data_IF_017138868537
#
_entry.id   IF_017138868537
#
_cell.length_a   1.000
_cell.length_b   1.000
_cell.length_c   1.000
_cell.angle_alpha   90.00
_cell.angle_beta   90.00
_cell.angle_gamma   90.00
#
_symmetry.space_group_name_H-M   'P 1'
#
loop_
_entity.id
_entity.type
_entity.pdbx_description
1 polymer ?
#
# COMPACT_ATOMS: atom_id res chain seq x y z
N UNK A 1 -52.16 -26.00 -16.38
CA UNK A 1 -53.15 -25.49 -15.71
C UNK A 1 -53.12 -24.16 -15.36
N UNK A 2 -53.49 -22.99 -15.51
CA UNK A 2 -53.59 -21.45 -15.63
C UNK A 2 -52.53 -21.15 -16.94
N UNK A 3 -52.65 -19.57 -17.21
CA UNK A 3 -53.66 -18.53 -16.98
C UNK A 3 -52.91 -17.89 -15.95
N UNK A 4 -52.90 -16.46 -16.38
CA UNK A 4 -53.09 -15.24 -17.30
C UNK A 4 -53.23 -13.96 -16.27
N UNK A 5 -52.56 -12.83 -17.20
CA UNK A 5 -52.44 -12.56 -18.81
C UNK A 5 -51.21 -11.86 -18.41
N UNK A 6 -50.70 -10.58 -19.66
CA UNK A 6 -50.74 -9.86 -20.30
C UNK A 6 -51.27 -8.43 -19.45
N UNK A 7 -50.71 -7.01 -19.61
CA UNK A 7 -49.96 -6.27 -20.40
C UNK A 7 -49.36 -5.32 -19.48
N UNK A 8 -49.19 -3.90 -19.74
CA UNK A 8 -49.36 -2.99 -20.78
C UNK A 8 -48.10 -1.24 -20.05
N UNK A 9 -48.10 -0.71 -21.01
CA UNK A 9 -47.08 0.46 -20.65
C UNK A 9 -47.77 1.62 -20.49
N UNK A 10 -47.37 2.66 -19.99
CA UNK A 10 -47.75 4.10 -20.40
C UNK A 10 -46.50 5.11 -20.39
N UNK A 11 -45.94 6.26 -20.79
CA UNK A 11 -45.87 7.73 -20.27
C UNK A 11 -46.67 8.54 -21.34
N UNK A 12 -47.25 9.68 -20.91
CA UNK A 12 -46.45 11.11 -21.65
C UNK A 12 -46.04 11.98 -20.82
N UNK A 13 -46.09 13.77 -21.00
CA UNK A 13 -45.14 14.98 -20.63
C UNK A 13 -46.40 15.84 -20.36
N UNK A 14 -45.89 16.44 -20.00
CA UNK A 14 -46.28 18.12 -19.75
C UNK A 14 -45.07 19.12 -19.21
N UNK A 15 -44.08 19.87 -19.91
CA UNK A 15 -44.12 20.76 -20.03
C UNK A 15 -44.45 22.29 -19.29
N UNK A 16 -43.21 22.83 -18.71
CA UNK A 16 -43.13 24.52 -18.66
C UNK A 16 -44.94 25.34 -18.81
N UNK A 17 -44.29 26.20 -17.95
CA UNK A 17 -44.91 27.78 -18.02
C UNK A 17 -44.03 28.52 -16.72
N UNK A 18 -44.23 29.54 -17.30
CA UNK A 18 -43.65 30.93 -16.50
C UNK A 18 -44.43 31.82 -15.47
N UNK A 19 -43.56 32.38 -14.43
CA UNK A 19 -43.84 32.86 -13.60
C UNK A 19 -43.14 34.19 -12.76
N UNK A 20 -43.00 35.37 -13.41
CA UNK A 20 -41.78 36.37 -12.50
C UNK A 20 -42.37 37.47 -11.69
N UNK A 21 -42.74 37.25 -10.77
CA UNK A 21 -42.95 38.57 -10.08
C UNK A 21 -41.65 39.42 -9.31
N UNK A 22 -41.52 40.44 -9.14
CA UNK A 22 -40.79 41.76 -7.99
C UNK A 22 -41.99 41.66 -7.20
N UNK A 23 -41.74 42.35 -6.06
CA UNK A 23 -40.95 42.98 -5.23
C UNK A 23 -40.58 42.31 -3.93
N UNK A 24 -39.99 42.74 -2.70
CA UNK A 24 -39.27 44.98 -2.49
C UNK A 24 -37.76 44.61 -2.04
N UNK A 25 -37.08 45.67 -1.51
CA UNK A 25 -36.44 45.99 -1.01
C UNK A 25 -36.78 46.54 0.76
N UNK A 26 -36.49 45.56 1.24
CA UNK A 26 -36.00 46.01 2.97
C UNK A 26 -34.61 46.11 3.08
N UNK A 27 -33.80 46.91 3.88
CA UNK A 27 -32.68 47.18 4.68
C UNK A 27 -32.46 47.59 5.83
N UNK A 28 -31.16 46.45 6.27
CA UNK A 28 -30.39 46.53 7.06
C UNK A 28 -31.13 46.52 9.09
N UNK A 29 -31.44 45.31 9.33
CA UNK A 29 -30.98 45.42 10.69
C UNK A 29 -30.05 44.27 11.03
N UNK A 30 -28.33 44.26 11.87
CA UNK A 30 -27.81 43.70 13.02
C UNK A 30 -27.63 43.34 13.82
N UNK A 31 -26.93 42.19 14.12
CA UNK A 31 -27.25 41.74 15.52
C UNK A 31 -28.43 41.21 16.44
N UNK A 32 -28.56 40.08 15.89
CA UNK A 32 -28.38 38.91 17.23
C UNK A 32 -27.47 37.76 16.87
N UNK A 33 -27.17 37.31 18.76
CA UNK A 33 -26.35 36.78 18.46
C UNK A 33 -26.34 35.46 18.58
N UNK A 34 -25.92 34.35 18.03
CA UNK A 34 -26.45 32.73 18.04
C UNK A 34 -26.10 32.06 19.21
N UNK A 35 -27.40 32.00 20.02
CA UNK A 35 -26.89 31.34 21.30
C UNK A 35 -25.94 30.64 21.40
N UNK A 36 -24.41 30.41 22.14
CA UNK A 36 -23.66 29.37 22.51
C UNK A 36 -24.55 28.15 22.59
N UNK A 37 -24.74 26.71 21.89
CA UNK A 37 -25.39 25.74 22.24
C UNK A 37 -24.25 25.11 22.42
N UNK A 38 -24.65 24.06 24.30
CA UNK A 38 -23.05 23.86 24.77
C UNK A 38 -23.07 22.83 23.68
N UNK A 39 -21.58 22.69 23.26
CA UNK A 39 -20.78 21.65 22.54
C UNK A 39 -20.79 20.09 22.99
N UNK A 40 -21.60 20.02 24.27
CA UNK A 40 -21.96 18.33 24.77
C UNK A 40 -22.69 17.22 24.49
N UNK A 41 -24.07 18.06 23.94
CA UNK A 41 -24.95 17.42 23.27
C UNK A 41 -24.59 16.61 22.50
N UNK A 42 -23.81 17.29 21.27
CA UNK A 42 -23.37 16.63 20.38
C UNK A 42 -22.33 15.38 20.18
N UNK A 43 -21.46 15.43 21.26
CA UNK A 43 -20.86 14.86 21.63
C UNK A 43 -21.84 12.90 22.36
N UNK A 44 -22.59 13.55 22.97
CA UNK A 44 -23.73 12.65 23.02
C UNK A 44 -24.19 11.08 22.16
N UNK A 45 -24.32 11.77 20.83
CA UNK A 45 -24.61 10.90 19.49
C UNK A 45 -23.02 10.33 18.71
N UNK A 46 -22.12 10.78 19.04
CA UNK A 46 -21.02 10.31 18.73
C UNK A 46 -20.34 8.56 19.72
N UNK A 47 -20.02 7.99 19.14
CA UNK A 47 -19.85 6.73 19.44
C UNK A 47 -18.73 6.86 20.54
N UNK A 48 -18.85 6.31 21.37
CA UNK A 48 -17.54 6.46 22.52
C UNK A 48 -16.70 6.27 22.42
N UNK A 49 -15.78 5.41 21.81
CA UNK A 49 -14.47 5.33 21.02
C UNK A 49 -13.88 6.75 20.55
N UNK A 50 -14.82 6.91 19.54
CA UNK A 50 -14.56 8.72 18.94
C UNK A 50 -14.62 9.73 19.82
N UNK A 51 -15.67 9.54 20.76
CA UNK A 51 -15.68 10.72 22.00
C UNK A 51 -14.88 10.92 22.68
N UNK A 52 -13.68 9.34 22.90
CA UNK A 52 -12.85 9.46 23.62
C UNK A 52 -11.62 10.26 23.16
N UNK A 53 -11.54 9.42 21.61
CA UNK A 53 -10.19 10.43 20.42
C UNK A 53 -10.53 11.77 20.55
N UNK A 54 -11.71 12.65 20.52
CA UNK A 54 -11.86 14.00 20.21
C UNK A 54 -11.23 14.50 21.85
N UNK A 55 -12.04 13.96 22.80
CA UNK A 55 -11.69 14.58 24.35
C UNK A 55 -10.16 14.35 24.82
N UNK A 56 -9.07 13.15 24.36
CA UNK A 56 -8.25 13.41 24.38
C UNK A 56 -7.14 14.51 23.18
N UNK A 57 -7.77 14.36 22.23
CA UNK A 57 -6.73 15.43 21.20
C UNK A 57 -7.00 16.57 21.68
N UNK A 58 -8.27 17.08 22.13
CA UNK A 58 -8.57 18.49 23.03
C UNK A 58 -7.77 18.82 24.21
N UNK A 59 -7.37 17.77 24.87
CA UNK A 59 -6.78 18.04 26.04
C UNK A 59 -4.86 18.26 25.85
N UNK A 60 -4.47 17.55 25.00
CA UNK A 60 -3.24 17.82 24.13
C UNK A 60 -3.35 19.35 23.41
N UNK A 61 -4.52 19.42 22.22
CA UNK A 61 -4.10 20.87 21.90
C UNK A 61 -4.57 21.67 22.75
N UNK A 62 -5.05 21.82 23.99
CA UNK A 62 -5.36 22.57 25.13
C UNK A 62 -4.35 22.96 25.55
N UNK A 63 -2.83 22.05 26.16
CA UNK A 63 -1.71 22.23 26.36
C UNK A 63 -2.40 21.65 27.98
N UNK A 64 -3.10 21.23 28.08
CA UNK A 64 -3.93 21.52 29.46
C UNK A 64 -3.23 20.01 30.46
N UNK A 65 -2.14 19.28 29.95
CA UNK A 65 -1.40 18.36 30.80
C UNK A 65 -0.32 19.74 30.72
N UNK A 66 -0.03 18.95 32.54
CA UNK A 66 0.57 20.56 33.57
C UNK A 66 2.10 20.19 33.14
N UNK A 67 2.69 21.02 31.87
CA UNK A 67 4.07 20.87 31.91
C UNK A 67 4.98 21.58 33.12
N UNK A 68 4.33 21.97 33.91
CA UNK A 68 4.98 22.47 35.44
C UNK A 68 5.86 20.79 35.93
N UNK A 69 6.15 19.81 35.72
CA UNK A 69 6.81 18.54 36.47
C UNK A 69 7.69 17.95 35.11
N UNK A 70 7.86 18.23 33.92
CA UNK A 70 8.36 17.81 33.18
C UNK A 70 9.92 18.55 32.56
N UNK A 71 9.87 19.56 33.04
CA UNK A 71 11.49 20.32 32.52
C UNK A 71 12.53 19.99 33.04
N UNK A 72 12.22 19.72 34.72
CA UNK A 72 13.19 19.52 35.80
C UNK A 72 14.29 18.71 35.61
N UNK A 73 13.18 17.51 34.70
CA UNK A 73 14.37 16.04 34.13
C UNK A 73 15.65 16.77 33.14
N UNK A 74 15.53 17.54 32.27
CA UNK A 74 15.89 17.94 31.15
C UNK A 74 17.21 18.98 31.57
N UNK A 75 18.12 19.16 32.76
CA UNK A 75 18.74 20.01 33.12
C UNK A 75 19.64 19.58 34.18
N UNK A 76 19.45 18.15 33.82
CA UNK A 76 20.85 17.60 34.76
C UNK A 76 21.90 16.92 34.02
N UNK A 77 22.58 17.77 32.95
CA UNK A 77 23.75 17.22 32.26
C UNK A 77 24.39 17.65 33.23
N UNK A 78 25.36 16.34 33.78
CA UNK A 78 26.52 16.87 33.99
C UNK A 78 27.34 17.33 33.00
N UNK A 79 28.63 18.11 33.29
CA UNK A 79 29.93 17.91 32.79
C UNK A 79 30.67 16.93 32.07
N UNK A 80 30.46 16.58 30.57
CA UNK A 80 30.89 15.55 30.02
C UNK A 80 31.77 15.96 28.74
N UNK A 81 33.14 16.93 29.13
CA UNK A 81 34.02 17.35 28.32
C UNK A 81 35.02 16.13 27.86
N UNK A 82 34.61 15.36 26.86
CA UNK A 82 35.47 14.66 26.13
C UNK A 82 34.90 13.12 26.21
N UNK A 83 33.62 13.57 25.92
CA UNK A 83 32.88 11.84 25.26
C UNK A 83 32.71 12.28 23.79
N UNK A 84 33.34 10.94 23.50
CA UNK A 84 33.42 10.47 21.91
C UNK A 84 31.96 10.51 20.96
N UNK A 85 31.80 10.88 20.02
CA UNK A 85 30.51 10.57 19.16
C UNK A 85 30.17 9.25 19.23
N UNK A 86 29.37 8.79 19.96
CA UNK A 86 28.39 7.51 20.00
C UNK A 86 28.71 6.69 21.14
N UNK A 87 29.59 7.35 22.19
CA UNK A 87 29.49 6.92 23.71
C UNK A 87 28.61 7.34 24.47
N UNK A 88 28.43 5.95 25.29
CA UNK A 88 27.27 6.15 26.56
C UNK A 88 27.66 6.58 27.61
N UNK A 89 26.81 7.91 28.27
CA UNK A 89 27.18 8.37 29.57
C UNK A 89 27.35 7.19 30.60
N UNK A 90 28.43 6.76 31.11
CA UNK A 90 28.42 6.40 32.40
C UNK A 90 27.65 7.00 33.88
N UNK A 91 26.30 6.91 34.48
CA UNK A 91 25.99 7.75 35.07
C UNK A 91 26.89 7.18 36.77
N UNK A 92 27.16 8.30 37.32
CA UNK A 92 27.79 7.92 38.69
C UNK A 92 26.79 8.15 39.85
N UNK A 93 26.84 7.06 40.38
CA UNK A 93 25.77 6.56 41.93
C UNK A 93 26.10 6.90 43.19
N UNK A 94 25.82 8.17 43.39
CA UNK A 94 25.89 9.04 44.99
C UNK A 94 24.39 9.34 45.30
N UNK A 95 23.98 8.80 46.34
CA UNK A 95 23.40 9.23 47.35
C UNK A 95 23.08 11.17 47.26
N UNK A 96 21.95 11.72 46.83
CA UNK A 96 22.37 13.24 46.78
C UNK A 96 21.61 13.68 48.80
N UNK A 97 22.30 14.70 48.67
CA UNK A 97 21.59 15.56 50.05
C UNK A 97 20.54 15.68 50.34
N UNK A 98 19.66 15.14 51.42
CA UNK A 98 18.18 15.06 51.31
C UNK A 98 17.54 13.81 50.46
N UNK A 99 18.04 12.62 49.35
CA UNK A 99 17.59 11.77 48.83
C UNK A 99 17.39 10.84 49.84
N UNK A 100 15.74 10.47 49.94
CA UNK A 100 15.62 9.39 50.50
C UNK A 100 15.99 8.02 49.94
N UNK A 101 16.21 6.78 50.79
CA UNK A 101 17.10 5.74 49.74
C UNK A 101 16.06 4.79 48.93
N UNK A 102 15.11 5.16 49.19
CA UNK A 102 14.31 4.63 48.12
C UNK A 102 13.67 5.70 46.82
N UNK A 103 14.13 7.07 46.92
CA UNK A 103 14.39 7.36 46.15
C UNK A 103 15.74 7.25 44.98
N UNK A 104 17.01 7.08 46.17
CA UNK A 104 17.94 6.63 45.29
C UNK A 104 17.82 5.67 44.55
N UNK A 105 17.26 4.40 44.85
CA UNK A 105 17.23 2.64 44.36
C UNK A 105 16.19 3.10 43.55
N UNK A 106 15.27 3.97 42.84
CA UNK A 106 14.43 3.86 41.87
C UNK A 106 15.17 4.91 40.84
N UNK A 107 16.13 5.35 41.28
CA UNK A 107 16.72 6.45 40.42
C UNK A 107 17.82 5.96 39.53
N UNK A 108 19.38 5.45 40.86
CA UNK A 108 19.75 3.84 40.52
C UNK A 108 19.27 2.92 39.53
N UNK A 109 18.29 2.34 39.63
CA UNK A 109 17.27 1.56 38.79
C UNK A 109 17.03 2.25 36.98
N UNK A 110 16.36 3.49 36.94
CA UNK A 110 16.05 3.86 36.17
C UNK A 110 17.35 4.52 35.20
N UNK A 111 18.35 5.28 35.92
CA UNK A 111 19.35 4.99 35.13
C UNK A 111 20.26 3.97 34.34
N UNK A 112 20.26 2.74 35.30
CA UNK A 112 20.66 1.70 34.67
C UNK A 112 20.04 0.98 33.84
N UNK A 113 18.71 1.46 33.50
CA UNK A 113 17.67 0.43 32.34
C UNK A 113 17.89 1.67 31.34
N UNK A 114 18.26 3.09 31.70
CA UNK A 114 18.45 3.94 30.13
C UNK A 114 19.74 3.52 29.45
N UNK A 115 20.98 3.47 30.47
CA UNK A 115 22.29 2.85 30.20
C UNK A 115 22.07 1.55 29.80
N UNK A 116 21.46 0.79 29.67
CA UNK A 116 21.15 -1.01 29.36
C UNK A 116 19.97 -0.65 27.26
N UNK A 117 19.09 0.10 28.03
CA UNK A 117 18.67 0.27 26.69
C UNK A 117 19.74 1.22 25.65
N UNK A 118 20.49 1.88 26.01
CA UNK A 118 21.57 2.47 24.80
C UNK A 118 22.34 1.42 24.93
N UNK A 119 23.08 0.66 25.38
CA UNK A 119 24.14 -0.10 25.14
C UNK A 119 23.09 -1.41 24.14
N UNK A 120 22.21 -1.96 23.79
CA UNK A 120 21.39 -2.82 23.43
C UNK A 120 21.16 -1.99 21.92
N UNK A 121 20.69 -0.93 21.56
CA UNK A 121 21.03 -0.27 20.30
C UNK A 121 22.29 0.54 19.64
N UNK A 122 23.50 0.63 20.30
CA UNK A 122 24.66 0.62 19.88
C UNK A 122 25.10 -0.72 18.79
N UNK A 123 25.39 -0.34 17.53
CA UNK A 123 25.97 -1.17 16.72
C UNK A 123 27.79 -1.68 17.36
N UNK A 124 27.90 -3.50 17.17
CA UNK A 124 28.96 -4.14 18.02
C UNK A 124 30.33 -2.79 17.13
N UNK A 125 31.06 -2.50 18.56
CA UNK A 125 32.36 -1.57 18.34
C UNK A 125 33.02 -2.91 18.03
N UNK A 126 33.66 -2.99 16.83
CA UNK A 126 35.11 -3.71 16.57
C UNK A 126 36.27 -2.80 16.57
N UNK A 127 36.79 -2.64 17.95
CA UNK A 127 38.41 -1.70 17.57
C UNK A 127 39.54 -2.39 16.66
N UNK A 128 39.81 -3.64 16.34
CA UNK A 128 40.03 -4.53 15.74
C UNK A 128 40.45 -3.73 14.17
N UNK A 129 39.02 -3.38 13.66
CA UNK A 129 38.91 -3.25 11.92
C UNK A 129 39.20 -1.56 12.11
N UNK A 130 40.13 -1.21 11.15
CA UNK A 130 40.74 -0.10 10.85
C UNK A 130 39.43 0.43 10.57
N UNK A 131 40.03 2.15 11.00
CA UNK A 131 38.38 3.25 10.91
C UNK A 131 37.60 3.18 9.02
N UNK A 132 38.35 2.95 8.37
CA UNK A 132 37.79 2.91 6.58
C UNK A 132 36.96 1.52 7.10
N UNK A 133 36.63 0.41 7.45
CA UNK A 133 35.94 -0.63 7.83
C UNK A 133 34.79 -0.69 9.05
N UNK A 134 34.81 0.60 9.72
CA UNK A 134 33.70 0.26 10.79
C UNK A 134 31.93 0.08 9.84
N UNK A 135 31.24 -0.42 10.60
CA UNK A 135 30.35 -0.21 10.16
C UNK A 135 29.11 0.47 10.68
N UNK A 136 28.98 1.42 9.28
CA UNK A 136 28.02 2.65 9.09
C UNK A 136 26.63 2.41 9.58
N UNK A 137 26.22 3.43 10.21
CA UNK A 137 24.88 3.12 11.29
C UNK A 137 23.78 2.95 10.57
N UNK A 138 23.37 1.67 11.24
CA UNK A 138 22.18 0.74 10.22
C UNK A 138 20.99 1.80 9.74
N UNK A 139 20.74 2.88 9.86
CA UNK A 139 20.11 3.70 9.40
C UNK A 139 19.30 3.99 7.94
N UNK A 140 20.40 3.73 6.96
CA UNK A 140 20.16 3.64 5.75
C UNK A 140 19.80 2.74 4.80
N UNK A 141 19.83 2.17 5.39
CA UNK A 141 20.09 0.45 4.18
C UNK A 141 18.83 0.13 3.34
N UNK A 142 18.37 -0.15 2.73
CA UNK A 142 17.63 -1.38 2.14
C UNK A 142 17.26 -2.65 3.11
N UNK A 143 15.87 -2.95 3.61
CA UNK A 143 15.91 -3.98 4.42
C UNK A 143 16.44 -5.50 3.47
N UNK A 144 17.07 -5.96 4.56
CA UNK A 144 18.11 -7.46 3.81
C UNK A 144 17.19 -8.49 2.62
N UNK A 145 15.62 -8.76 2.91
CA UNK A 145 15.05 -8.80 1.14
C UNK A 145 14.79 -8.18 0.37
N UNK A 146 14.84 -6.65 0.72
CA UNK A 146 15.09 -5.93 -0.49
C UNK A 146 16.45 -5.61 -1.53
N UNK A 147 17.31 -5.89 -0.72
CA UNK A 147 18.70 -6.38 -0.77
C UNK A 147 19.03 -7.41 -2.03
N UNK A 148 18.21 -8.71 -1.22
CA UNK A 148 18.26 -9.86 -2.31
C UNK A 148 17.31 -9.64 -3.32
N UNK A 149 15.98 -9.48 -3.23
CA UNK A 149 15.29 -9.14 -3.80
C UNK A 149 15.87 -8.55 -5.79
N UNK A 150 16.67 -6.83 -5.07
CA UNK A 150 17.59 -6.48 -6.28
C UNK A 150 18.52 -7.47 -7.05
N UNK A 151 19.22 -7.87 -5.99
CA UNK A 151 20.57 -9.00 -6.43
C UNK A 151 19.81 -9.83 -7.28
N UNK A 152 18.89 -10.73 -6.90
CA UNK A 152 17.51 -11.91 -8.05
C UNK A 152 17.55 -10.88 -9.16
N UNK A 153 16.53 -9.81 -9.35
CA UNK A 153 16.69 -9.61 -10.48
C UNK A 153 17.82 -8.92 -11.43
N UNK A 154 19.04 -8.60 -10.61
CA UNK A 154 20.00 -8.39 -11.28
C UNK A 154 20.03 -9.91 -11.89
N UNK A 155 20.63 -10.61 -11.50
CA UNK A 155 21.42 -12.12 -11.90
C UNK A 155 20.29 -12.64 -13.02
N UNK A 156 18.61 -12.43 -12.99
CA UNK A 156 17.94 -12.87 -13.69
C UNK A 156 18.03 -12.54 -14.75
N UNK A 157 18.06 -10.84 -15.33
CA UNK A 157 18.66 -10.18 -16.01
C UNK A 157 20.10 -10.43 -16.88
N UNK A 158 20.61 -10.73 -15.92
CA UNK A 158 22.03 -11.47 -16.66
C UNK A 158 22.25 -12.70 -17.52
N UNK A 159 21.37 -13.63 -16.70
CA UNK A 159 21.09 -14.99 -17.33
C UNK A 159 20.51 -14.36 -18.37
N UNK A 160 19.25 -13.74 -18.73
CA UNK A 160 18.26 -13.47 -19.63
C UNK A 160 19.11 -13.31 -21.00
N UNK A 161 20.60 -12.32 -20.89
CA UNK A 161 21.12 -11.88 -21.74
C UNK A 161 22.18 -13.43 -22.35
N UNK A 162 22.63 -13.95 -21.19
CA UNK A 162 23.38 -15.38 -21.44
C UNK A 162 22.50 -16.39 -22.61
N UNK A 163 21.28 -16.81 -21.83
CA UNK A 163 20.13 -17.40 -22.99
C UNK A 163 19.90 -16.94 -24.28
N UNK A 164 20.45 -15.81 -24.48
CA UNK A 164 19.63 -14.60 -25.34
C UNK A 164 21.40 -14.82 -26.70
N UNK A 165 22.34 -15.28 -25.85
CA UNK A 165 23.39 -15.12 -26.79
C UNK A 165 23.72 -16.94 -27.28
N UNK A 166 23.54 -17.46 -26.44
CA UNK A 166 23.15 -19.01 -26.79
C UNK A 166 21.70 -19.53 -28.08
N UNK A 167 20.82 -18.66 -27.66
CA UNK A 167 20.11 -18.77 -29.06
C UNK A 167 20.39 -17.96 -30.28
N UNK A 168 21.10 -17.45 -30.33
CA UNK A 168 21.88 -16.83 -31.46
C UNK A 168 22.87 -17.75 -31.96
N UNK A 169 23.80 -18.28 -31.26
CA UNK A 169 24.62 -19.18 -31.86
C UNK A 169 23.99 -20.45 -31.83
N UNK A 170 23.19 -21.20 -31.38
CA UNK A 170 21.87 -21.86 -31.74
C UNK A 170 21.45 -21.85 -33.02
N UNK A 171 20.45 -20.46 -33.62
CA UNK A 171 20.24 -20.72 -34.95
C UNK A 171 21.07 -20.35 -35.73
N UNK A 172 22.32 -19.68 -35.54
CA UNK A 172 23.74 -19.26 -36.42
C UNK A 172 24.64 -20.58 -36.87
N UNK A 173 24.08 -21.69 -36.24
CA UNK A 173 24.69 -23.08 -36.36
C UNK A 173 23.65 -23.63 -37.23
N UNK A 174 22.25 -23.21 -37.12
CA UNK A 174 20.96 -23.96 -37.88
C UNK A 174 20.52 -22.92 -39.00
N UNK A 175 21.83 -22.22 -39.50
CA UNK A 175 21.32 -21.38 -40.88
C UNK A 175 21.97 -22.43 -42.03
N UNK A 176 21.73 -23.40 -42.64
CA UNK A 176 21.90 -23.63 -44.31
C UNK A 176 22.02 -22.44 -45.30
N UNK A 177 22.83 -22.04 -45.57
CA UNK A 177 22.91 -20.53 -47.01
C UNK A 177 22.83 -21.80 -48.04
N UNK A 178 21.53 -22.32 -48.37
CA UNK A 178 21.34 -22.78 -49.70
C UNK A 178 21.37 -21.76 -50.92
N UNK A 179 22.67 -21.72 -51.89
CA UNK A 179 22.41 -20.57 -52.92
C UNK A 179 20.68 -20.86 -53.72
N UNK A 180 20.32 -19.73 -54.23
CA UNK A 180 19.44 -19.46 -54.51
C UNK A 180 18.95 -20.12 -56.37
N UNK A 181 18.27 -21.12 -56.59
CA UNK A 181 18.72 -22.00 -57.82
C UNK A 181 19.08 -23.26 -57.70
N UNK A 182 19.42 -24.14 -56.45
CA UNK A 182 19.57 -25.09 -55.81
C UNK A 182 18.09 -25.95 -55.39
N UNK A 183 17.70 -26.96 -56.01
CA UNK A 183 16.07 -27.22 -55.75
C UNK A 183 16.81 -28.55 -54.17
N UNK A 184 16.75 -27.73 -53.28
CA UNK A 184 16.89 -28.82 -52.43
C UNK A 184 15.74 -29.23 -51.87
N UNK A 185 15.32 -30.90 -51.90
CA UNK A 185 13.92 -31.48 -51.53
C UNK A 185 14.38 -30.95 -50.24
N UNK A 186 12.55 -31.03 -50.27
CA UNK A 186 12.26 -30.28 -48.55
C UNK A 186 12.64 -32.00 -47.58
N UNK A 187 12.79 -31.94 -46.24
CA UNK A 187 12.98 -33.30 -45.36
C UNK A 187 12.01 -34.65 -45.47
N UNK A 188 12.13 -35.43 -45.59
CA UNK A 188 11.21 -35.90 -45.73
C UNK A 188 10.19 -36.07 -44.62
N UNK A 189 9.00 -35.69 -44.56
CA UNK A 189 8.25 -35.66 -43.83
C UNK A 189 7.83 -36.96 -43.10
N UNK A 190 8.15 -36.96 -41.89
CA UNK A 190 7.86 -38.48 -41.32
C UNK A 190 6.15 -38.38 -40.70
N UNK A 191 5.54 -38.99 -41.58
CA UNK A 191 4.01 -39.23 -41.87
C UNK A 191 3.39 -40.34 -40.81
N UNK A 192 4.92 -41.10 -40.46
CA UNK A 192 4.23 -42.09 -39.46
C UNK A 192 3.42 -42.45 -38.73
N UNK A 193 2.65 -42.94 -38.11
CA UNK A 193 1.85 -42.49 -36.91
C UNK A 193 2.01 -43.57 -36.05
N UNK A 194 2.80 -43.01 -34.65
CA UNK A 194 3.64 -44.04 -34.22
C UNK A 194 2.63 -45.29 -33.27
N UNK A 195 3.23 -46.32 -33.64
CA UNK A 195 3.13 -47.78 -33.58
C UNK A 195 1.91 -47.65 -32.13
N UNK A 196 2.04 -46.92 -30.51
CA UNK A 196 1.33 -47.30 -29.94
C UNK A 196 -0.08 -45.94 -29.77
N UNK A 197 0.31 -45.36 -31.08
CA UNK A 197 -0.77 -43.97 -30.48
C UNK A 197 -1.78 -43.88 -30.93
N UNK A 198 -3.05 -44.41 -30.38
CA UNK A 198 -4.13 -44.28 -30.17
C UNK A 198 -5.10 -42.99 -31.03
N UNK A 199 -5.74 -43.46 -31.79
CA UNK A 199 -6.16 -42.34 -32.68
C UNK A 199 -7.32 -41.99 -31.73
N UNK A 200 -7.49 -41.40 -31.12
CA UNK A 200 -8.76 -41.02 -30.40
C UNK A 200 -9.20 -40.04 -31.14
N UNK A 201 -10.48 -40.23 -31.99
CA UNK A 201 -11.56 -39.91 -33.19
C UNK A 201 -12.03 -38.95 -32.19
N UNK A 202 -12.59 -38.17 -32.69
CA UNK A 202 -13.06 -37.09 -32.45
C UNK A 202 -14.12 -36.77 -30.85
N UNK A 203 -14.03 -35.89 -30.32
CA UNK A 203 -15.24 -35.28 -29.45
C UNK A 203 -15.10 -36.46 -28.24
N UNK A 204 -14.49 -36.63 -27.45
CA UNK A 204 -14.73 -36.11 -25.73
C UNK A 204 -14.28 -35.06 -25.57
N UNK A 205 -14.78 -33.86 -25.48
CA UNK A 205 -14.40 -32.35 -24.75
C UNK A 205 -13.42 -33.21 -23.60
N UNK A 206 -12.48 -32.25 -23.57
CA UNK A 206 -11.46 -32.36 -22.54
C UNK A 206 -11.65 -31.39 -21.24
N UNK A 207 -12.61 -31.13 -20.92
CA UNK A 207 -12.91 -29.89 -19.73
C UNK A 207 -13.42 -30.65 -18.34
N UNK A 208 -12.49 -30.00 -17.44
CA UNK A 208 -12.05 -30.16 -16.58
C UNK A 208 -13.58 -30.30 -15.21
N UNK A 209 -13.85 -31.70 -14.57
CA UNK A 209 -15.26 -31.61 -14.63
C UNK A 209 -15.40 -30.27 -13.65
N UNK A 210 -14.17 -29.75 -12.87
CA UNK A 210 -14.64 -28.59 -12.06
C UNK A 210 -15.56 -27.32 -12.66
N UNK A 211 -14.70 -27.15 -14.01
CA UNK A 211 -15.81 -26.52 -15.35
C UNK A 211 -17.06 -26.52 -15.28
N UNK A 212 -17.44 -28.26 -15.51
CA UNK A 212 -18.91 -28.35 -15.22
C UNK A 212 -19.52 -27.83 -14.07
N UNK A 213 -19.29 -28.18 -12.97
CA UNK A 213 -19.50 -27.61 -11.62
C UNK A 213 -19.60 -26.27 -11.26
N UNK A 214 -18.49 -25.52 -11.98
CA UNK A 214 -18.63 -23.92 -11.43
C UNK A 214 -19.16 -23.37 -12.62
N UNK A 215 -20.09 -23.96 -13.59
CA UNK A 215 -20.50 -23.36 -14.58
C UNK A 215 -20.04 -22.73 -15.71
N UNK A 216 -18.80 -22.75 -15.86
CA UNK A 216 -17.30 -22.19 -16.23
C UNK A 216 -16.87 -22.69 -17.50
N UNK A 217 -17.70 -22.60 -18.72
CA UNK A 217 -17.28 -23.04 -20.10
C UNK A 217 -15.97 -22.68 -19.69
N UNK A 218 -15.10 -23.17 -20.98
CA UNK A 218 -14.03 -22.59 -21.01
C UNK A 218 -13.61 -21.31 -22.06
N UNK A 219 -13.50 -20.36 -21.47
CA UNK A 219 -13.89 -19.16 -22.34
C UNK A 219 -12.64 -18.90 -23.20
N UNK A 220 -12.69 -18.86 -24.46
CA UNK A 220 -11.95 -19.30 -25.65
C UNK A 220 -10.50 -18.38 -25.30
N UNK A 221 -9.46 -19.40 -24.91
CA UNK A 221 -7.76 -18.13 -24.81
C UNK A 221 -7.53 -17.60 -26.24
N UNK A 222 -8.25 -17.31 -27.16
CA UNK A 222 -7.87 -16.48 -27.96
C UNK A 222 -8.62 -14.67 -27.92
N UNK A 223 -7.90 -14.41 -28.87
CA UNK A 223 -8.39 -13.19 -28.64
C UNK A 223 -10.28 -12.69 -28.88
N UNK A 224 -10.81 -11.96 -27.78
CA UNK A 224 -11.60 -11.50 -28.24
C UNK A 224 -11.99 -10.92 -29.76
N UNK A 225 -12.83 -10.75 -30.48
CA UNK A 225 -13.39 -10.05 -31.48
C UNK A 225 -13.20 -8.13 -31.28
N UNK A 226 -13.06 -7.79 -32.27
CA UNK A 226 -13.11 -6.57 -32.15
C UNK A 226 -13.94 -5.48 -31.35
N UNK A 227 -15.23 -6.12 -31.39
CA UNK A 227 -16.75 -5.58 -31.15
C UNK A 227 -16.62 -5.79 -29.93
N UNK A 228 -16.27 -7.21 -29.55
CA UNK A 228 -16.34 -7.38 -28.34
C UNK A 228 -14.77 -6.81 -26.81
N UNK A 229 -13.90 -6.78 -27.65
CA UNK A 229 -12.77 -5.77 -27.47
C UNK A 229 -13.02 -4.23 -26.90
N UNK A 230 -14.05 -3.74 -27.76
CA UNK A 230 -14.45 -2.16 -27.46
C UNK A 230 -15.74 -2.17 -25.98
N UNK A 231 -16.84 -3.41 -26.30
CA UNK A 231 -17.49 -3.68 -25.25
C UNK A 231 -16.68 -3.78 -23.59
N UNK A 232 -15.91 -4.65 -23.67
CA UNK A 232 -14.76 -4.80 -22.44
C UNK A 232 -13.97 -3.28 -22.04
N UNK A 233 -13.62 -2.75 -23.19
CA UNK A 233 -12.77 -1.31 -23.12
C UNK A 233 -13.90 0.17 -22.32
N UNK A 234 -15.44 -0.16 -22.88
CA UNK A 234 -16.33 0.49 -22.66
C UNK A 234 -16.67 0.54 -20.99
N UNK A 235 -16.61 -0.78 -20.31
CA UNK A 235 -16.88 -1.77 -19.22
C UNK A 235 -15.72 -0.49 -18.34
N UNK A 236 -14.62 -0.87 -18.65
CA UNK A 236 -13.65 -0.58 -17.89
C UNK A 236 -13.31 0.74 -17.92
N UNK A 237 -13.32 1.87 -18.80
CA UNK A 237 -13.50 3.29 -18.82
C UNK A 237 -14.88 3.54 -18.02
N UNK A 238 -15.99 2.79 -17.69
CA UNK A 238 -16.79 3.25 -17.07
C UNK A 238 -17.14 2.80 -15.28
N UNK A 239 -16.15 1.86 -14.96
CA UNK A 239 -14.88 1.75 -13.50
C UNK A 239 -14.40 2.82 -13.25
N UNK A 240 -13.32 2.76 -14.58
CA UNK A 240 -12.76 3.71 -13.72
C UNK A 240 -12.99 5.22 -13.56
N UNK A 241 -14.13 6.18 -14.41
CA UNK A 241 -14.63 6.87 -13.77
C UNK A 241 -15.77 7.21 -12.74
N UNK A 242 -16.22 6.17 -12.55
CA UNK A 242 -17.00 5.95 -11.37
C UNK A 242 -16.18 5.97 -10.21
N UNK A 243 -15.01 4.84 -10.11
CA UNK A 243 -13.88 4.77 -9.34
C UNK A 243 -13.07 6.26 -9.22
N UNK A 244 -12.89 6.99 -10.05
CA UNK A 244 -11.98 8.95 -10.22
C UNK A 244 -12.75 9.80 -9.38
N UNK A 245 -14.63 9.39 -9.60
CA UNK A 245 -16.06 10.46 -9.02
C UNK A 245 -15.43 9.92 -7.63
N UNK A 246 -15.51 8.63 -7.30
CA UNK A 246 -15.42 7.88 -5.93
C UNK A 246 -14.52 8.72 -4.40
N UNK A 247 -13.40 8.55 -5.52
CA UNK A 247 -11.99 9.18 -5.33
C UNK A 247 -11.87 10.60 -5.05
N UNK A 248 -12.81 11.83 -5.76
CA UNK A 248 -13.01 12.88 -5.72
C UNK A 248 -14.26 13.21 -4.90
N UNK A 249 -14.80 12.22 -4.30
CA UNK A 249 -15.61 12.71 -3.53
C UNK A 249 -14.85 12.27 -2.39
N UNK A 250 -13.92 11.20 -1.76
CA UNK A 250 -12.95 10.93 -0.78
C UNK A 250 -12.77 11.80 -0.39
N UNK A 251 -12.19 12.81 -1.35
CA UNK A 251 -10.61 13.90 -0.97
C UNK A 251 -11.81 15.10 -0.66
N UNK A 252 -13.25 15.48 -1.58
CA UNK A 252 -13.77 16.28 -0.73
C UNK A 252 -14.30 15.91 0.57
N UNK A 253 -14.21 15.23 0.80
CA UNK A 253 -15.12 14.88 2.64
C UNK A 253 -13.87 15.68 3.26
N UNK A 254 -12.34 14.97 3.32
CA UNK A 254 -11.49 15.15 4.06
C UNK A 254 -10.64 16.09 3.49
N UNK A 255 -11.02 17.26 2.74
CA UNK A 255 -11.07 19.01 3.05
C UNK A 255 -12.04 19.14 3.52
N UNK A 256 -13.31 18.97 4.25
CA UNK A 256 -14.14 19.66 4.99
C UNK A 256 -14.04 18.84 6.66
N UNK A 257 -13.01 18.55 6.79
CA UNK A 257 -12.93 17.70 7.77
C UNK A 257 -11.71 17.84 8.82
#
# INVERSE_FOLDING_TARGET
MGKSRKNQSNKPEKRVERGGLKQSKQTLKRDENPKKVKPEDHLKHIPFRLREIIKSKDKVKKGSFGVKKLKTAATRHNKQDGLLHGDIPVPYFKRQRGESECAYIKRMESETKHVLFLTKNQVDRNPELGAGKQELPAGKGKSEKKREHDKLRLNRLQQKKLDRQEAKMEKEMFLDNVPFGEVTMAPPSLSIKPIKAQTKDKKASKELLLNSLLGHSVASKGKPSMARQRLIEEERQRVVETYRQLKKQKQKQRIWE
#
